data_IF_411422159191
#
_entry.id   IF_411422159191
#
_cell.length_a   1.000
_cell.length_b   1.000
_cell.length_c   1.000
_cell.angle_alpha   90.00
_cell.angle_beta   90.00
_cell.angle_gamma   90.00
#
_symmetry.space_group_name_H-M   'P 1'
#
loop_
_entity.id
_entity.type
_entity.pdbx_description
1 polymer ?
#
# COMPACT_ATOMS: atom_id res chain seq x y z
N UNK A 1 -26.08 3.76 11.74
CA UNK A 1 -24.70 4.25 11.37
C UNK A 1 -24.75 4.78 13.12
N UNK A 2 -24.10 4.71 13.99
CA UNK A 2 -24.47 4.88 15.34
C UNK A 2 -23.68 6.42 15.96
N UNK A 3 -24.18 7.29 16.40
CA UNK A 3 -23.76 8.62 16.81
C UNK A 3 -22.43 8.47 17.31
N UNK A 4 -21.82 7.47 17.70
CA UNK A 4 -20.10 6.78 18.13
C UNK A 4 -19.60 7.28 17.03
N UNK A 5 -20.02 6.54 16.01
CA UNK A 5 -19.06 6.30 14.77
C UNK A 5 -19.04 7.92 14.27
N UNK A 6 -20.18 8.65 14.14
CA UNK A 6 -19.92 9.71 13.37
C UNK A 6 -19.32 10.78 14.20
N UNK A 7 -19.24 10.62 15.73
CA UNK A 7 -18.20 11.36 16.37
C UNK A 7 -16.37 10.96 16.10
N UNK A 8 -16.32 9.64 15.98
CA UNK A 8 -15.62 9.58 15.79
C UNK A 8 -14.77 10.08 14.14
N UNK A 9 -15.59 9.84 13.16
CA UNK A 9 -15.10 9.75 11.75
C UNK A 9 -14.49 11.57 12.16
N UNK A 10 -15.68 12.53 12.20
CA UNK A 10 -15.85 14.00 12.77
C UNK A 10 -14.49 14.57 13.29
N UNK A 11 -14.27 13.44 14.52
CA UNK A 11 -13.09 14.11 15.03
C UNK A 11 -11.47 13.72 13.90
N UNK A 12 -11.70 12.41 13.74
CA UNK A 12 -10.42 12.08 12.43
C UNK A 12 -10.16 12.57 11.56
N UNK A 13 -11.26 13.23 10.77
CA UNK A 13 -11.45 14.35 10.19
C UNK A 13 -10.80 15.48 10.27
N UNK A 14 -11.09 15.99 11.61
CA UNK A 14 -10.32 17.38 11.58
C UNK A 14 -9.00 17.20 12.28
N UNK A 15 -8.52 15.99 12.47
CA UNK A 15 -7.23 15.50 13.69
C UNK A 15 -6.27 15.73 12.32
N UNK A 16 -6.82 15.07 10.87
CA UNK A 16 -6.02 14.79 9.47
C UNK A 16 -5.64 16.27 9.25
N UNK A 17 -6.89 16.98 8.42
CA UNK A 17 -7.01 18.51 8.05
C UNK A 17 -6.24 19.12 8.93
N UNK A 18 -6.09 19.37 10.45
CA UNK A 18 -5.55 20.26 11.29
C UNK A 18 -3.75 20.02 11.25
N UNK A 19 -3.83 18.86 10.91
CA UNK A 19 -2.71 17.88 10.89
C UNK A 19 -1.31 18.26 9.79
N UNK A 20 -2.43 18.06 8.46
CA UNK A 20 -1.91 18.66 7.16
C UNK A 20 -1.89 20.10 6.97
N UNK A 21 -2.52 21.06 7.51
CA UNK A 21 -2.80 22.44 7.39
C UNK A 21 -1.16 22.56 8.12
N UNK A 22 -0.86 21.91 9.49
CA UNK A 22 0.52 22.36 10.55
C UNK A 22 1.57 21.67 9.69
N UNK A 23 1.82 20.81 8.76
CA UNK A 23 2.41 20.31 8.17
C UNK A 23 2.61 21.19 7.28
N UNK A 24 2.21 21.87 6.39
CA UNK A 24 2.38 22.59 5.03
C UNK A 24 2.71 23.68 5.25
N UNK A 25 2.48 24.37 6.83
CA UNK A 25 3.08 25.98 6.71
C UNK A 25 4.41 25.27 7.48
N UNK A 26 4.82 24.14 8.16
CA UNK A 26 6.46 24.01 8.34
C UNK A 26 7.11 23.66 7.41
N UNK A 27 6.31 23.09 5.96
CA UNK A 27 7.42 22.74 4.84
C UNK A 27 7.61 24.19 4.34
N UNK A 28 6.78 25.10 4.40
CA UNK A 28 7.10 26.12 3.44
C UNK A 28 8.31 27.23 4.22
N UNK A 29 9.01 26.75 5.01
CA UNK A 29 9.83 27.47 5.45
C UNK A 29 11.36 26.68 5.25
N UNK A 30 10.72 25.65 4.12
CA UNK A 30 11.75 24.67 4.03
C UNK A 30 12.64 24.75 2.82
N UNK A 31 13.99 25.03 2.73
CA UNK A 31 14.59 25.29 1.23
C UNK A 31 14.45 24.12 0.37
N UNK A 32 14.35 24.04 -1.30
CA UNK A 32 14.50 23.31 -2.02
C UNK A 32 15.36 22.42 -2.14
N UNK A 33 15.21 20.76 -1.88
CA UNK A 33 16.30 19.79 -2.16
C UNK A 33 17.46 20.11 -3.21
N UNK A 34 18.45 19.73 -2.48
CA UNK A 34 19.18 20.15 -3.44
C UNK A 34 19.59 19.16 -4.46
N UNK A 35 18.91 17.90 -4.92
CA UNK A 35 18.88 16.87 -5.93
C UNK A 35 16.98 17.16 -6.31
N UNK A 36 17.23 17.18 -7.14
CA UNK A 36 15.28 17.27 -7.55
C UNK A 36 15.20 15.65 -8.18
N UNK A 37 14.42 14.79 -6.97
CA UNK A 37 13.70 13.62 -6.95
C UNK A 37 12.75 13.71 -7.78
N UNK A 38 11.97 14.67 -8.07
CA UNK A 38 10.48 14.61 -8.53
C UNK A 38 10.11 14.29 -9.64
N UNK A 39 11.11 14.00 -10.29
CA UNK A 39 10.54 13.13 -11.73
C UNK A 39 10.27 11.82 -11.99
N UNK A 40 11.84 11.05 -11.26
CA UNK A 40 12.36 9.39 -10.70
C UNK A 40 10.91 9.26 -9.69
N UNK A 41 10.40 10.32 -9.31
CA UNK A 41 8.87 10.10 -7.99
C UNK A 41 7.74 9.69 -8.20
N UNK A 42 7.50 10.78 -9.57
CA UNK A 42 6.54 11.02 -10.74
C UNK A 42 6.49 9.53 -11.18
N UNK A 43 7.68 8.93 -12.02
CA UNK A 43 7.80 7.79 -12.54
C UNK A 43 7.01 6.60 -12.21
N UNK A 44 7.73 6.55 -10.62
CA UNK A 44 8.04 5.37 -9.32
C UNK A 44 5.87 5.60 -9.05
N UNK A 45 5.64 6.49 -8.86
CA UNK A 45 4.42 6.60 -8.67
C UNK A 45 3.45 6.28 -9.61
N UNK A 46 3.76 6.63 -10.49
CA UNK A 46 2.71 5.86 -11.81
C UNK A 46 3.01 4.48 -11.95
N UNK A 47 4.26 3.95 -11.81
CA UNK A 47 4.26 2.80 -11.81
C UNK A 47 3.66 1.65 -10.65
N UNK A 48 3.35 2.54 -9.15
CA UNK A 48 2.85 2.06 -8.27
C UNK A 48 1.26 2.13 -8.66
N UNK A 49 0.71 3.40 -9.34
CA UNK A 49 -0.95 3.27 -8.91
C UNK A 49 -1.44 2.53 -10.06
N UNK A 50 -0.49 2.36 -11.29
CA UNK A 50 -1.10 1.67 -12.35
C UNK A 50 -1.06 -0.05 -12.01
N UNK A 51 0.16 -0.48 -11.32
CA UNK A 51 0.21 -1.70 -10.48
C UNK A 51 -1.14 -1.92 -9.75
N UNK A 52 -0.93 -1.16 -8.68
CA UNK A 52 -2.40 -1.44 -7.77
C UNK A 52 -3.63 -1.67 -8.66
N UNK A 53 -4.04 -0.61 -9.18
CA UNK A 53 -5.00 -1.00 -10.37
C UNK A 53 -4.80 -1.95 -11.14
N UNK A 54 -4.20 -2.68 -11.65
CA UNK A 54 -4.04 -4.07 -12.55
C UNK A 54 -4.03 -5.07 -11.33
N UNK A 55 -3.61 -5.67 -10.56
CA UNK A 55 -3.60 -6.87 -9.52
C UNK A 55 -5.38 -6.10 -8.71
N UNK A 56 -5.50 -5.22 -8.23
CA UNK A 56 -6.99 -5.35 -8.06
C UNK A 56 -8.37 -5.38 -8.98
N UNK A 57 -7.52 -5.27 -10.34
CA UNK A 57 -8.57 -5.95 -11.14
C UNK A 57 -8.71 -7.10 -11.80
N UNK A 58 -7.49 -8.07 -11.28
CA UNK A 58 -7.16 -9.35 -11.45
C UNK A 58 -7.60 -9.99 -10.22
N UNK A 59 -8.00 -9.42 -8.99
CA UNK A 59 -8.18 -9.61 -7.92
C UNK A 59 -10.38 -9.35 -7.62
N UNK A 60 -10.75 -8.67 -8.55
CA UNK A 60 -12.13 -8.33 -8.96
C UNK A 60 -12.78 -9.91 -9.55
N UNK A 61 -11.81 -10.03 -10.77
CA UNK A 61 -12.33 -10.96 -11.61
C UNK A 61 -12.35 -11.90 -10.68
N UNK A 62 -12.06 -12.62 -9.82
CA UNK A 62 -12.11 -14.00 -8.50
C UNK A 62 -13.47 -14.06 -8.15
N UNK A 63 -13.68 -12.87 -7.79
CA UNK A 63 -15.27 -12.98 -7.22
C UNK A 63 -16.11 -13.24 -8.17
N UNK A 64 -17.22 -14.50 -7.97
CA UNK A 64 -17.97 -15.00 -8.43
C UNK A 64 -19.57 -14.19 -7.40
N UNK A 65 -19.99 -13.51 -8.90
CA UNK A 65 -21.50 -12.89 -7.96
C UNK A 65 -22.41 -13.98 -7.32
N UNK A 66 -22.15 -14.23 -5.70
CA UNK A 66 -22.99 -14.99 -4.52
C UNK A 66 -21.75 -15.85 -4.00
N UNK A 67 -20.70 -16.28 -4.73
CA UNK A 67 -19.89 -17.09 -3.69
C UNK A 67 -18.80 -16.57 -2.55
N UNK A 68 -19.09 -17.44 -1.32
CA UNK A 68 -18.37 -16.69 -0.62
C UNK A 68 -16.70 -16.93 -0.49
N UNK A 69 -16.50 -18.14 -1.39
CA UNK A 69 -15.34 -18.87 -1.91
C UNK A 69 -14.28 -17.90 -2.38
N UNK A 70 -12.59 -18.65 -1.74
CA UNK A 70 -11.82 -17.90 -1.72
C UNK A 70 -11.14 -18.65 -2.95
N UNK A 71 -10.23 -17.83 -3.81
CA UNK A 71 -9.53 -18.40 -5.06
C UNK A 71 -8.34 -18.03 -4.56
N UNK A 72 -6.94 -18.80 -4.93
CA UNK A 72 -6.01 -18.59 -5.11
C UNK A 72 -5.74 -17.47 -6.38
N UNK A 73 -4.74 -16.23 -6.36
CA UNK A 73 -4.58 -15.78 -7.76
C UNK A 73 -3.69 -16.14 -8.40
N UNK A 74 -3.83 -16.59 -9.76
CA UNK A 74 -2.58 -17.41 -10.37
C UNK A 74 -2.17 -16.43 -11.67
N UNK A 75 -2.07 -15.16 -11.66
CA UNK A 75 -1.62 -14.36 -13.26
C UNK A 75 -1.12 -13.01 -12.75
N UNK A 76 -0.06 -12.74 -13.46
CA UNK A 76 0.69 -11.42 -13.02
C UNK A 76 1.57 -11.92 -11.94
N UNK A 77 1.93 -10.87 -11.28
CA UNK A 77 3.20 -11.26 -10.51
C UNK A 77 2.67 -11.94 -9.16
N UNK A 78 1.44 -12.27 -9.25
CA UNK A 78 0.58 -12.87 -8.36
C UNK A 78 1.09 -14.69 -8.31
N UNK A 79 2.33 -15.16 -9.53
CA UNK A 79 3.01 -16.23 -9.58
C UNK A 79 4.36 -16.47 -8.53
N UNK A 80 4.56 -14.67 -8.16
CA UNK A 80 5.97 -14.75 -7.46
C UNK A 80 5.91 -14.10 -6.10
N UNK A 81 4.74 -13.72 -5.55
CA UNK A 81 4.43 -12.98 -4.23
C UNK A 81 2.67 -13.02 -4.32
N UNK A 82 2.28 -13.45 -3.26
CA UNK A 82 0.85 -14.05 -2.78
C UNK A 82 0.47 -12.09 -2.63
N UNK A 83 0.73 -11.32 -2.37
CA UNK A 83 0.26 -9.55 -2.04
C UNK A 83 1.51 -8.66 -3.14
N UNK A 84 0.61 -9.12 -4.21
CA UNK A 84 1.86 -7.88 -4.85
C UNK A 84 1.33 -6.55 -5.28
N UNK A 85 -0.23 -6.06 -5.21
CA UNK A 85 -0.47 -5.36 -4.78
C UNK A 85 0.20 -4.69 -3.53
N UNK A 86 0.16 -5.06 -2.55
CA UNK A 86 0.80 -4.48 -1.57
C UNK A 86 2.17 -4.16 -1.84
N UNK A 87 3.01 -4.77 -2.45
CA UNK A 87 4.47 -4.17 -3.26
C UNK A 87 3.93 -3.15 -4.11
N UNK A 88 3.33 -2.68 -5.22
CA UNK A 88 3.28 -1.77 -6.01
C UNK A 88 3.02 -0.45 -5.35
N UNK A 89 1.68 -1.04 -4.22
CA UNK A 89 1.47 -0.03 -3.15
C UNK A 89 2.54 1.01 -2.48
N UNK A 90 3.63 0.18 -2.07
CA UNK A 90 5.06 0.44 -1.39
C UNK A 90 5.74 1.51 -2.32
N UNK A 91 5.50 0.81 -4.04
CA UNK A 91 6.37 1.54 -4.90
C UNK A 91 5.94 2.91 -5.07
N UNK A 92 4.56 3.48 -4.78
CA UNK A 92 3.46 4.21 -5.06
C UNK A 92 3.92 5.39 -4.00
N UNK A 93 4.10 4.62 -2.36
CA UNK A 93 4.25 5.79 -1.26
C UNK A 93 5.96 6.05 -1.40
N UNK A 94 6.66 5.20 -2.09
CA UNK A 94 8.26 5.64 -2.26
C UNK A 94 8.20 6.50 -2.77
N UNK A 95 7.37 6.48 -4.28
CA UNK A 95 7.18 7.81 -5.17
C UNK A 95 6.60 9.29 -4.72
N UNK A 96 5.37 9.02 -3.61
CA UNK A 96 5.43 10.03 -3.43
C UNK A 96 6.53 10.53 -2.30
N UNK A 97 7.32 10.12 -1.20
CA UNK A 97 8.34 10.55 -0.39
C UNK A 97 9.75 10.89 -1.62
N UNK A 98 9.96 10.09 -2.48
CA UNK A 98 10.61 10.93 -4.04
C UNK A 98 10.24 12.30 -4.44
N UNK A 99 8.67 12.67 -4.37
CA UNK A 99 8.27 13.52 -4.94
C UNK A 99 8.38 14.84 -3.86
N UNK A 100 7.91 14.87 -2.51
CA UNK A 100 7.89 15.38 -1.17
C UNK A 100 8.89 15.78 -0.79
N UNK A 101 10.84 14.60 -0.70
CA UNK A 101 11.34 14.98 -0.27
C UNK A 101 11.46 15.57 1.14
N UNK A 102 10.41 15.12 1.90
CA UNK A 102 10.13 15.87 3.60
C UNK A 102 10.48 14.49 4.35
N UNK A 103 11.01 14.96 5.91
CA UNK A 103 10.72 13.57 6.53
C UNK A 103 9.46 13.13 6.93
N UNK A 104 8.34 14.01 6.74
CA UNK A 104 7.03 13.25 7.02
C UNK A 104 6.94 12.61 5.90
N UNK A 105 6.87 12.82 5.10
CA UNK A 105 6.29 11.40 3.49
C UNK A 105 7.05 10.17 3.84
N UNK A 106 8.71 10.59 4.01
CA UNK A 106 9.13 9.21 4.25
C UNK A 106 8.81 8.70 5.37
N UNK A 107 8.79 9.22 6.48
CA UNK A 107 8.28 8.36 7.93
C UNK A 107 6.55 7.87 7.34
N UNK A 108 6.07 8.29 6.76
CA UNK A 108 4.63 7.60 6.01
C UNK A 108 4.79 6.86 5.47
N UNK A 109 5.93 6.49 4.25
CA UNK A 109 6.28 5.58 3.78
C UNK A 109 6.75 4.37 4.09
N UNK A 110 7.64 4.62 5.31
CA UNK A 110 8.11 3.37 5.91
C UNK A 110 7.23 2.83 6.89
N UNK A 111 5.86 3.78 7.72
CA UNK A 111 4.84 3.47 8.59
C UNK A 111 3.80 2.22 7.50
N UNK A 112 3.63 2.82 6.46
CA UNK A 112 2.45 2.33 5.14
C UNK A 112 3.76 1.07 4.84
N UNK A 113 5.00 0.60 4.55
CA UNK A 113 5.77 -0.52 4.14
C UNK A 113 5.17 -1.58 5.15
N UNK A 114 5.66 -1.09 6.89
CA UNK A 114 5.80 -2.33 7.81
C UNK A 114 4.55 -2.39 7.96
N UNK A 115 3.65 -1.96 7.53
CA UNK A 115 2.11 -2.30 8.26
C UNK A 115 1.45 -3.08 7.20
N UNK A 116 1.63 -2.92 5.85
CA UNK A 116 1.80 -3.69 3.91
C UNK A 116 2.28 -5.45 4.85
N UNK A 117 3.95 -4.79 4.94
CA UNK A 117 4.63 -6.06 4.77
C UNK A 117 3.92 -6.94 6.38
N UNK A 118 3.56 -6.63 7.06
CA UNK A 118 2.99 -7.20 8.52
C UNK A 118 1.68 -8.23 7.97
N UNK A 119 0.75 -7.15 6.86
CA UNK A 119 -0.35 -7.67 6.35
C UNK A 119 -0.03 -8.74 5.41
N UNK A 120 1.01 -9.00 4.76
CA UNK A 120 0.93 -9.77 3.36
C UNK A 120 1.11 -10.89 4.54
N UNK A 121 2.28 -11.21 5.54
CA UNK A 121 2.74 -12.53 6.09
C UNK A 121 1.50 -13.03 6.89
N UNK A 122 0.73 -11.84 7.53
CA UNK A 122 -0.34 -12.42 7.82
C UNK A 122 -1.40 -13.00 6.78
N UNK A 123 -1.50 -12.08 5.54
CA UNK A 123 -2.52 -13.42 4.80
C UNK A 123 -1.45 -14.39 3.83
N UNK A 124 -0.04 -14.63 4.15
CA UNK A 124 0.61 -15.56 3.68
C UNK A 124 -0.10 -16.86 4.66
N UNK A 125 0.01 -16.51 5.83
CA UNK A 125 -0.12 -17.69 6.97
C UNK A 125 -1.75 -17.81 6.56
N UNK A 126 -2.73 -17.13 6.62
CA UNK A 126 -4.07 -17.89 6.27
C UNK A 126 -3.87 -18.51 5.05
N UNK A 127 -3.54 -18.09 3.79
CA UNK A 127 -3.80 -18.64 2.56
C UNK A 127 -2.87 -20.49 2.92
N UNK A 128 -2.06 -20.73 3.90
CA UNK A 128 -1.27 -21.78 3.63
C UNK A 128 -2.46 -22.72 4.94
N UNK A 129 -2.67 -22.15 5.72
CA UNK A 129 -3.76 -22.59 6.28
C UNK A 129 -5.43 -23.04 6.09
N UNK A 130 -5.45 -22.16 4.75
CA UNK A 130 -6.52 -22.52 3.84
C UNK A 130 -6.62 -23.33 2.80
N UNK A 131 -5.70 -23.32 2.23
CA UNK A 131 -5.33 -24.90 1.24
C UNK A 131 -4.60 -25.40 1.22
N UNK A 132 -4.30 -26.08 1.41
CA UNK A 132 -3.47 -27.66 1.78
C UNK A 132 -2.70 -27.86 0.55
N UNK A 133 -2.80 -27.51 -0.79
CA UNK A 133 -2.19 -27.52 -1.72
C UNK A 133 -1.06 -26.47 -2.24
N UNK A 134 -1.24 -25.38 -1.04
CA UNK A 134 -0.59 -24.31 -1.42
C UNK A 134 0.77 -24.17 -1.38
N UNK A 135 1.87 -23.86 -2.36
CA UNK A 135 3.43 -23.53 -2.49
C UNK A 135 3.82 -22.75 -0.67
N UNK A 136 4.29 -23.84 -0.21
CA UNK A 136 4.80 -22.88 1.34
C UNK A 136 6.15 -21.68 0.86
N UNK A 137 6.55 -22.14 -0.65
CA UNK A 137 7.86 -21.14 -0.83
C UNK A 137 7.90 -20.00 -1.94
N UNK A 138 6.10 -19.39 -1.78
CA UNK A 138 5.72 -18.22 -2.61
C UNK A 138 6.16 -17.49 -1.82
N UNK A 139 6.85 -15.87 -1.83
CA UNK A 139 7.06 -14.90 -1.01
C UNK A 139 5.72 -14.15 -0.74
N UNK A 140 6.25 -13.65 0.54
CA UNK A 140 5.05 -12.74 1.26
C UNK A 140 4.67 -11.41 0.61
N UNK A 141 5.76 -11.00 0.21
CA UNK A 141 5.56 -9.37 -0.63
C UNK A 141 6.74 -9.24 -1.43
N UNK A 142 8.15 -9.38 -0.70
CA UNK A 142 9.70 -9.06 -1.83
C UNK A 142 10.01 -10.30 -2.43
N UNK A 143 9.70 -10.09 -3.77
CA UNK A 143 10.47 -11.47 -4.63
C UNK A 143 11.94 -11.56 -3.86
N UNK A 144 12.01 -13.16 -3.67
CA UNK A 144 13.55 -13.73 -3.33
C UNK A 144 14.09 -13.02 -1.90
N UNK A 145 13.55 -12.46 -1.31
CA UNK A 145 13.87 -11.44 0.28
C UNK A 145 12.69 -11.84 1.31
N UNK A 146 11.16 -11.54 1.05
CA UNK A 146 10.16 -12.14 1.60
C UNK A 146 8.80 -12.41 1.24
#
# INVERSE_FOLDING_TARGET
>A
MTLDTMIIILFSYLFLSSSLIYTQNLNQELLEPWIDLKYPGIVLFLIGISGDFYHHFLLSKLRTKGSKDYKVPKRGLFELVICPHYLVEILGFLGISLISQTLYSFSTTLGTALYLMARSFAAKRWYISKFEDFPKEVNALIPCVF
#
